data_IF_788498721567
#
_entry.id   IF_788498721567
#
_cell.length_a   1.000
_cell.length_b   1.000
_cell.length_c   1.000
_cell.angle_alpha   90.00
_cell.angle_beta   90.00
_cell.angle_gamma   90.00
#
_symmetry.space_group_name_H-M   'P 1'
#
loop_
_entity.id
_entity.type
_entity.pdbx_description
1 polymer ?
#
# COMPACT_ATOMS: atom_id res chain seq x y z
N UNK A 1 -68.63 -31.57 15.28
CA UNK A 1 -68.17 -30.51 13.88
C UNK A 1 -67.24 -29.65 14.46
N UNK A 2 -65.60 -29.76 14.19
CA UNK A 2 -64.56 -29.43 14.30
C UNK A 2 -64.63 -27.90 13.64
N UNK A 3 -64.11 -26.79 14.05
CA UNK A 3 -62.94 -25.80 13.14
C UNK A 3 -61.60 -26.03 13.82
N UNK A 4 -60.85 -26.10 13.15
CA UNK A 4 -59.51 -25.54 13.20
C UNK A 4 -59.27 -24.07 12.69
N UNK A 5 -58.28 -23.30 13.17
CA UNK A 5 -57.25 -23.34 13.14
C UNK A 5 -56.52 -21.61 13.81
N UNK A 6 -54.96 -21.83 14.14
CA UNK A 6 -54.20 -21.00 14.25
C UNK A 6 -53.80 -19.35 15.10
N UNK A 7 -53.02 -18.91 15.33
CA UNK A 7 -52.79 -18.15 15.67
C UNK A 7 -51.32 -17.90 16.81
N UNK A 8 -50.06 -18.11 16.00
CA UNK A 8 -48.95 -17.66 16.38
C UNK A 8 -48.11 -17.40 17.98
N UNK A 9 -47.26 -18.31 18.50
CA UNK A 9 -46.14 -18.30 18.96
C UNK A 9 -45.60 -17.16 18.18
N UNK A 10 -44.71 -16.09 19.50
CA UNK A 10 -43.49 -15.44 19.52
C UNK A 10 -42.36 -16.31 18.69
N UNK A 11 -41.81 -16.06 17.29
CA UNK A 11 -41.04 -16.40 16.61
C UNK A 11 -39.65 -15.43 17.32
N UNK A 12 -39.03 -16.62 18.48
CA UNK A 12 -37.97 -16.27 18.75
C UNK A 12 -36.77 -15.55 17.60
N UNK A 13 -36.91 -14.28 17.54
CA UNK A 13 -35.83 -13.42 16.83
C UNK A 13 -34.52 -14.50 17.55
N UNK A 14 -34.50 -15.27 16.21
CA UNK A 14 -32.99 -15.99 16.02
C UNK A 14 -32.03 -14.99 15.94
N UNK A 15 -31.24 -14.54 17.06
CA UNK A 15 -30.09 -13.51 17.07
C UNK A 15 -28.98 -14.73 16.33
N UNK A 16 -29.06 -14.32 14.31
CA UNK A 16 -28.15 -14.21 13.92
C UNK A 16 -26.73 -13.29 13.88
N UNK A 17 -26.37 -13.61 15.26
CA UNK A 17 -25.00 -13.02 15.66
C UNK A 17 -24.02 -14.18 15.97
N UNK A 18 -23.87 -15.26 15.22
CA UNK A 18 -22.74 -16.39 15.05
C UNK A 18 -21.68 -15.45 15.05
N UNK A 19 -20.77 -14.65 16.11
CA UNK A 19 -19.60 -14.69 16.31
C UNK A 19 -18.97 -16.01 15.54
N UNK A 20 -17.70 -15.94 14.74
CA UNK A 20 -17.16 -17.01 14.05
C UNK A 20 -16.24 -17.19 15.42
N UNK A 21 -16.39 -17.65 15.68
CA UNK A 21 -15.72 -18.33 17.18
C UNK A 21 -15.15 -19.72 16.79
N UNK A 22 -13.41 -20.17 17.26
CA UNK A 22 -12.68 -20.92 17.07
C UNK A 22 -12.27 -21.14 15.94
N UNK A 23 -11.31 -22.25 14.77
CA UNK A 23 -10.20 -21.90 13.93
C UNK A 23 -10.77 -21.54 12.51
N UNK A 24 -11.92 -21.31 12.35
CA UNK A 24 -13.00 -20.56 10.75
C UNK A 24 -12.27 -19.10 11.00
N UNK A 25 -12.90 -18.32 12.23
CA UNK A 25 -13.01 -17.02 13.45
C UNK A 25 -11.41 -16.97 13.56
N UNK A 26 -10.72 -17.58 13.77
CA UNK A 26 -9.54 -17.02 13.81
C UNK A 26 -8.65 -16.88 12.16
N UNK A 27 -8.97 -17.37 11.16
CA UNK A 27 -8.38 -17.47 9.76
C UNK A 27 -8.94 -16.28 9.28
N UNK A 28 -10.41 -16.18 9.57
CA UNK A 28 -10.91 -14.73 9.57
C UNK A 28 -10.41 -13.40 9.63
N UNK A 29 -10.19 -13.51 10.56
CA UNK A 29 -9.73 -12.51 11.63
C UNK A 29 -8.13 -11.68 11.60
N UNK A 30 -7.51 -13.16 11.18
CA UNK A 30 -6.22 -13.22 10.66
C UNK A 30 -5.89 -12.75 9.26
N UNK A 31 -7.03 -13.11 8.24
CA UNK A 31 -6.99 -12.31 7.13
C UNK A 31 -7.27 -11.16 7.01
N UNK A 32 -8.35 -10.74 7.66
CA UNK A 32 -8.96 -9.21 7.67
C UNK A 32 -7.26 -8.19 8.06
N UNK A 33 -7.05 -8.26 8.89
CA UNK A 33 -5.82 -8.00 9.49
C UNK A 33 -5.01 -8.09 8.70
N UNK A 34 -3.82 -9.08 8.54
CA UNK A 34 -3.12 -9.31 7.30
C UNK A 34 -3.35 -8.01 6.32
N UNK A 35 -4.81 -8.24 5.58
CA UNK A 35 -5.59 -7.23 4.81
C UNK A 35 -5.26 -5.51 5.00
N UNK A 36 -5.58 -5.16 6.05
CA UNK A 36 -5.40 -3.89 7.02
C UNK A 36 -4.01 -3.54 7.03
N UNK A 37 -3.04 -4.50 7.37
CA UNK A 37 -1.74 -3.83 7.15
C UNK A 37 -1.18 -3.85 5.83
N UNK A 38 -1.59 -4.79 5.10
CA UNK A 38 -1.20 -4.80 3.27
C UNK A 38 -1.67 -2.99 3.01
N UNK A 39 -3.15 -3.07 3.04
CA UNK A 39 -3.54 -1.69 2.27
C UNK A 39 -2.48 -0.24 3.25
N UNK A 40 -2.45 -0.45 5.17
CA UNK A 40 -1.63 0.58 5.36
C UNK A 40 -0.16 0.78 4.33
N UNK A 41 0.67 -0.44 4.04
CA UNK A 41 1.85 -0.33 3.40
C UNK A 41 2.05 0.59 2.39
N UNK A 42 0.48 -0.11 0.94
CA UNK A 42 0.29 0.27 -0.11
C UNK A 42 -0.06 1.69 0.18
N UNK A 43 -0.54 2.52 0.91
CA UNK A 43 -1.25 3.76 1.33
C UNK A 43 0.38 4.35 1.48
N UNK A 44 0.83 4.00 2.62
CA UNK A 44 2.36 5.09 2.14
C UNK A 44 3.41 5.17 1.55
N UNK A 45 3.68 3.84 0.85
CA UNK A 45 4.16 3.81 -0.66
C UNK A 45 3.53 4.89 -1.66
N UNK A 46 2.46 4.65 -1.49
CA UNK A 46 1.31 5.34 -2.64
C UNK A 46 1.69 6.80 -2.53
N UNK A 47 1.53 7.24 -0.85
CA UNK A 47 1.94 8.79 -0.51
C UNK A 47 3.14 8.92 -0.76
N UNK A 48 4.13 8.41 -0.47
CA UNK A 48 5.53 8.84 -0.84
C UNK A 48 6.63 8.81 -1.95
N UNK A 49 5.53 8.08 -3.33
CA UNK A 49 5.62 7.77 -4.79
C UNK A 49 4.97 9.24 -5.00
N UNK A 50 3.89 9.92 -4.14
CA UNK A 50 2.95 10.95 -4.98
C UNK A 50 3.80 12.25 -5.24
N UNK A 51 3.34 12.97 -6.64
CA UNK A 51 3.93 14.04 -7.74
C UNK A 51 4.27 14.98 -6.56
N UNK A 52 3.77 14.98 -5.65
CA UNK A 52 4.45 16.36 -4.39
C UNK A 52 4.87 15.74 -3.29
N UNK A 53 5.44 14.58 -3.49
CA UNK A 53 6.19 13.87 -2.51
C UNK A 53 7.86 14.48 -2.58
N UNK A 54 8.48 14.94 -1.77
CA UNK A 54 10.15 15.35 -1.56
C UNK A 54 11.37 14.43 -2.22
N UNK A 55 10.39 12.69 -2.45
CA UNK A 55 11.41 12.37 -3.43
C UNK A 55 11.11 12.34 -5.09
N UNK A 56 9.88 12.88 -5.58
CA UNK A 56 9.34 13.47 -6.56
C UNK A 56 9.69 14.58 -7.44
N UNK A 57 9.74 15.69 -6.29
CA UNK A 57 10.35 16.96 -6.57
C UNK A 57 11.99 17.43 -7.29
N UNK A 58 11.98 18.00 -8.16
CA UNK A 58 13.48 18.11 -8.17
C UNK A 58 13.96 18.94 -7.23
N UNK A 59 15.14 18.71 -6.52
CA UNK A 59 15.57 19.47 -5.15
C UNK A 59 15.97 20.70 -5.30
N UNK A 60 15.38 21.46 -4.47
CA UNK A 60 15.59 23.01 -4.31
C UNK A 60 17.03 23.33 -4.38
N UNK A 61 18.18 22.94 -4.18
CA UNK A 61 19.33 23.89 -4.72
C UNK A 61 19.94 23.49 -6.88
N UNK A 62 18.90 22.65 -7.28
CA UNK A 62 19.62 22.48 -8.72
C UNK A 62 18.43 23.26 -9.07
N UNK A 63 17.09 23.54 -8.60
CA UNK A 63 16.37 24.58 -8.80
C UNK A 63 16.88 25.82 -8.67
N UNK A 64 17.86 26.12 -7.92
CA UNK A 64 18.34 27.41 -7.36
C UNK A 64 19.85 27.70 -8.67
N UNK A 65 20.29 26.66 -8.89
CA UNK A 65 21.23 26.48 -9.91
C UNK A 65 20.61 26.68 -11.27
N UNK A 66 20.00 26.54 -11.61
CA UNK A 66 18.78 26.47 -13.09
C UNK A 66 18.76 28.14 -12.65
N UNK A 67 18.05 28.78 -11.89
CA UNK A 67 18.04 30.27 -11.94
C UNK A 67 19.38 31.07 -12.07
N UNK A 68 20.52 30.28 -11.54
CA UNK A 68 21.86 31.38 -11.76
C UNK A 68 22.17 31.21 -13.03
N UNK A 69 22.26 29.98 -13.56
CA UNK A 69 22.14 29.99 -15.08
C UNK A 69 21.40 30.61 -15.76
N UNK A 70 20.20 30.82 -15.75
CA UNK A 70 19.57 31.56 -16.40
C UNK A 70 19.78 33.14 -15.80
N UNK A 71 20.38 33.86 -14.59
CA UNK A 71 21.05 35.09 -14.54
C UNK A 71 22.32 35.23 -15.28
N UNK A 72 23.11 34.71 -15.49
CA UNK A 72 24.96 34.47 -15.68
C UNK A 72 24.90 34.49 -17.09
N UNK A 73 24.26 33.72 -18.00
CA UNK A 73 24.20 33.16 -19.63
C UNK A 73 23.79 34.06 -20.11
N UNK A 74 24.09 35.22 -20.32
CA UNK A 74 23.16 36.67 -21.12
C UNK A 74 23.27 35.94 -22.78
N UNK A 75 24.35 35.47 -23.06
CA UNK A 75 24.27 35.18 -24.69
C UNK A 75 23.51 34.14 -25.24
N UNK A 76 23.01 34.03 -26.82
CA UNK A 76 22.39 33.16 -27.07
C UNK A 76 22.69 32.10 -27.28
N UNK A 77 24.03 32.00 -27.41
CA UNK A 77 24.22 30.42 -27.74
C UNK A 77 24.82 30.04 -25.93
N UNK A 78 25.40 30.28 -25.28
CA UNK A 78 25.36 29.84 -24.07
C UNK A 78 23.69 29.49 -22.96
N UNK A 79 22.98 30.52 -23.54
CA UNK A 79 21.61 30.12 -22.90
C UNK A 79 21.11 29.18 -24.11
N UNK A 80 20.92 28.87 -25.02
CA UNK A 80 20.58 27.34 -26.04
C UNK A 80 21.66 26.14 -25.50
N UNK A 81 22.57 26.33 -25.29
CA UNK A 81 23.30 25.55 -24.39
C UNK A 81 23.27 24.80 -22.72
N UNK A 82 22.61 26.01 -22.01
CA UNK A 82 22.35 25.77 -20.89
C UNK A 82 21.27 25.39 -20.47
N UNK A 83 20.07 26.05 -21.79
CA UNK A 83 18.57 24.90 -21.88
C UNK A 83 18.75 23.34 -22.06
N UNK A 84 19.59 23.18 -23.42
CA UNK A 84 19.99 21.48 -23.55
C UNK A 84 20.35 20.72 -22.25
N UNK A 85 21.06 22.06 -21.34
CA UNK A 85 21.60 20.84 -20.45
C UNK A 85 20.59 20.98 -19.25
N UNK A 86 19.48 21.69 -18.86
CA UNK A 86 18.57 21.53 -17.84
C UNK A 86 17.19 20.66 -18.31
N UNK A 87 16.88 20.84 -19.84
CA UNK A 87 16.30 19.39 -20.38
C UNK A 87 16.89 18.32 -19.67
N UNK A 88 18.28 17.88 -20.03
CA UNK A 88 18.42 16.95 -19.64
C UNK A 88 18.77 16.19 -18.06
N UNK A 89 19.13 17.08 -17.31
CA UNK A 89 19.15 17.11 -16.11
C UNK A 89 17.61 16.68 -15.19
N UNK A 90 16.04 17.45 -16.35
CA UNK A 90 15.11 17.18 -15.81
C UNK A 90 14.15 15.62 -16.48
N UNK A 91 15.37 15.14 -18.01
CA UNK A 91 15.22 14.34 -18.37
C UNK A 91 15.63 12.74 -17.66
N UNK A 92 16.90 12.90 -16.78
CA UNK A 92 17.38 11.99 -16.00
C UNK A 92 17.05 12.39 -15.02
N UNK A 93 16.37 13.00 -14.21
CA UNK A 93 15.61 12.91 -13.08
C UNK A 93 14.07 11.96 -13.05
N UNK A 94 12.93 12.61 -14.09
CA UNK A 94 12.05 11.80 -14.49
C UNK A 94 12.47 10.45 -14.65
N UNK A 95 13.60 9.52 -15.43
CA UNK A 95 14.27 8.27 -15.96
C UNK A 95 14.64 7.52 -13.88
N UNK A 96 15.03 8.57 -13.33
CA UNK A 96 15.33 8.07 -11.94
C UNK A 96 14.14 8.08 -11.14
N UNK A 97 13.12 8.92 -11.25
CA UNK A 97 11.94 8.61 -10.44
C UNK A 97 11.27 7.40 -10.94
N UNK A 98 10.62 6.86 -12.15
CA UNK A 98 10.39 5.83 -12.81
C UNK A 98 11.25 4.98 -12.64
N UNK A 99 12.55 4.44 -12.16
CA UNK A 99 13.23 3.42 -11.77
C UNK A 99 12.99 3.41 -10.35
N UNK A 100 12.86 4.63 -9.43
CA UNK A 100 12.36 4.32 -8.15
C UNK A 100 11.11 3.75 -8.11
N UNK A 101 10.09 4.30 -8.95
CA UNK A 101 8.69 3.42 -8.70
C UNK A 101 8.57 2.58 -8.96
N UNK A 102 9.67 1.74 -10.15
CA UNK A 102 9.59 0.36 -10.50
C UNK A 102 10.62 -0.30 -8.88
N UNK A 103 11.15 -0.04 -8.66
CA UNK A 103 11.82 -0.72 -7.25
C UNK A 103 10.99 -0.62 -6.48
N UNK A 104 10.38 0.32 -6.04
CA UNK A 104 9.15 0.54 -4.61
C UNK A 104 8.34 -0.32 -5.31
N UNK A 105 7.35 -0.16 -6.09
CA UNK A 105 6.45 -1.68 -6.33
C UNK A 105 6.83 -3.16 -6.06
N UNK A 106 8.08 -3.35 -7.18
CA UNK A 106 9.15 -4.83 -6.88
C UNK A 106 9.31 -5.38 -5.43
N UNK A 107 10.11 -4.23 -4.28
CA UNK A 107 9.72 -4.39 -2.86
C UNK A 107 8.86 -4.48 -2.26
N UNK A 108 7.23 -4.10 -2.68
CA UNK A 108 6.00 -3.92 -2.28
C UNK A 108 5.70 -5.62 -2.49
N UNK A 109 5.84 -6.26 -3.64
CA UNK A 109 5.31 -7.37 -3.98
C UNK A 109 6.21 -8.64 -2.77
N UNK A 110 7.08 -8.38 -3.15
CA UNK A 110 8.55 -9.45 -2.22
C UNK A 110 7.80 -9.32 -0.91
N UNK A 111 7.43 -8.06 -0.24
CA UNK A 111 7.01 -7.93 1.36
C UNK A 111 5.77 -8.52 1.54
N UNK A 112 5.27 -8.07 0.62
CA UNK A 112 4.06 -8.48 0.63
C UNK A 112 4.11 -10.35 0.55
N UNK A 113 4.64 -10.64 -0.02
CA UNK A 113 5.01 -12.44 0.05
C UNK A 113 5.75 -12.68 1.30
N UNK A 114 6.36 -12.50 1.51
CA UNK A 114 7.48 -12.31 2.91
C UNK A 114 6.48 -12.34 4.01
N UNK A 115 5.25 -11.80 3.95
CA UNK A 115 4.39 -11.48 4.97
C UNK A 115 3.45 -12.61 4.77
N UNK A 116 2.83 -12.92 3.79
CA UNK A 116 1.88 -14.03 3.74
C UNK A 116 2.66 -15.29 4.34
N UNK A 117 4.22 -15.68 3.53
CA UNK A 117 4.68 -16.74 4.39
C UNK A 117 4.95 -16.30 6.01
N UNK A 118 5.48 -15.43 6.49
CA UNK A 118 5.62 -15.42 7.99
C UNK A 118 3.69 -15.52 8.14
N UNK A 119 3.00 -15.22 7.56
CA UNK A 119 1.33 -15.20 8.09
C UNK A 119 0.66 -16.94 8.56
N UNK A 120 1.00 -17.63 7.89
CA UNK A 120 1.51 -18.79 7.10
C UNK A 120 1.66 -19.51 7.88
N UNK A 121 3.24 -19.36 8.27
CA UNK A 121 3.95 -20.12 9.69
C UNK A 121 3.24 -19.95 10.70
N UNK A 122 2.92 -18.71 11.56
CA UNK A 122 2.71 -18.43 12.34
C UNK A 122 0.68 -19.30 12.66
N UNK A 123 0.47 -18.85 11.90
CA UNK A 123 -1.19 -19.82 12.07
C UNK A 123 -0.78 -21.20 12.02
N UNK A 124 -0.01 -22.02 10.77
CA UNK A 124 0.79 -23.39 11.66
C UNK A 124 1.32 -23.58 12.65
N UNK A 125 2.03 -22.88 13.12
CA UNK A 125 2.12 -22.61 14.42
C UNK A 125 1.62 -22.95 15.53
N UNK A 126 0.51 -21.59 15.55
CA UNK A 126 -0.62 -21.77 16.57
C UNK A 126 -1.73 -22.71 16.47
N UNK A 127 -2.00 -23.46 15.30
CA UNK A 127 -2.49 -24.26 15.23
C UNK A 127 -1.91 -25.83 15.74
N UNK A 128 -1.03 -25.85 16.05
CA UNK A 128 -0.05 -27.04 16.17
C UNK A 128 -0.21 -26.46 17.84
N UNK A 129 -0.27 -25.42 18.03
CA UNK A 129 0.33 -25.89 20.00
C UNK A 129 -1.00 -25.56 20.57
N UNK A 130 -2.22 -25.60 19.60
CA UNK A 130 -3.61 -25.74 20.13
C UNK A 130 -3.74 -27.20 19.61
N UNK A 131 -3.17 -27.99 19.43
CA UNK A 131 -3.46 -29.17 18.90
C UNK A 131 -2.49 -30.46 20.08
N UNK A 132 -1.68 -29.98 20.59
CA UNK A 132 -0.45 -30.30 21.02
C UNK A 132 -1.06 -29.89 22.69
N UNK A 133 -2.10 -29.04 23.05
CA UNK A 133 -2.58 -28.75 24.15
C UNK A 133 -3.90 -29.41 24.30
N UNK A 134 -4.09 -30.21 23.34
CA UNK A 134 -5.59 -31.17 23.50
C UNK A 134 -4.92 -32.57 24.13
#
# INVERSE_FOLDING_TARGET
>A
MMPSISGTAPVAQSATGQEDTGVPGIAKNFSETLQGYEQHIIGDIEKSLAPDSAIQKLPKHVQDQFKTWDNHFTDPESRALMESVKKKIIEMHGSNQDYIREKVKSNADKIRIEFAIKAISKTTNGIQQILSAQ
#
